data_IF_312352778978
#
_entry.id   IF_312352778978
#
_cell.length_a   1.000
_cell.length_b   1.000
_cell.length_c   1.000
_cell.angle_alpha   90.00
_cell.angle_beta   90.00
_cell.angle_gamma   90.00
#
_symmetry.space_group_name_H-M   'P 1'
#
loop_
_entity.id
_entity.type
_entity.pdbx_description
1 polymer ?
#
# COMPACT_ATOMS: atom_id res chain seq x y z
N UNK A 1 -7.86 -20.13 -15.71
CA UNK A 1 -7.86 -18.83 -15.66
C UNK A 1 -8.24 -17.72 -17.06
N UNK A 2 -8.92 -16.84 -16.80
CA UNK A 2 -9.63 -16.02 -17.87
C UNK A 2 -8.47 -14.94 -17.21
N UNK A 3 -8.50 -14.20 -18.60
CA UNK A 3 -7.72 -13.01 -18.85
C UNK A 3 -8.38 -12.05 -19.41
N UNK A 4 -8.49 -10.96 -18.85
CA UNK A 4 -9.54 -9.68 -19.59
C UNK A 4 -7.97 -8.08 -19.90
N UNK A 5 -8.72 -7.43 -20.28
CA UNK A 5 -8.12 -6.01 -20.47
C UNK A 5 -8.80 -4.93 -19.62
N UNK A 6 -7.38 -4.02 -19.38
CA UNK A 6 -7.93 -3.21 -18.16
C UNK A 6 -9.25 -2.41 -18.31
N UNK A 7 -9.57 -2.02 -19.72
CA UNK A 7 -10.63 -1.44 -20.16
C UNK A 7 -12.19 -2.12 -19.99
N UNK A 8 -11.93 -3.27 -19.79
CA UNK A 8 -13.04 -4.04 -19.64
C UNK A 8 -13.57 -4.64 -17.80
N UNK A 9 -12.52 -3.63 -16.94
CA UNK A 9 -12.48 -3.45 -15.68
C UNK A 9 -13.85 -3.63 -14.94
N UNK A 10 -14.33 -2.51 -15.73
CA UNK A 10 -15.65 -1.99 -14.47
C UNK A 10 -16.91 -2.88 -14.87
N UNK A 11 -16.98 -3.54 -16.52
CA UNK A 11 -17.96 -4.43 -16.93
C UNK A 11 -17.70 -5.67 -16.37
N UNK A 12 -16.59 -5.98 -15.92
CA UNK A 12 -16.23 -7.32 -15.18
C UNK A 12 -16.63 -7.48 -13.90
N UNK A 13 -16.58 -6.14 -13.33
CA UNK A 13 -16.60 -5.65 -11.59
C UNK A 13 -17.96 -5.92 -11.50
N UNK A 14 -19.06 -5.85 -12.56
CA UNK A 14 -20.69 -5.17 -12.28
C UNK A 14 -20.90 -6.75 -12.79
N UNK A 15 -20.50 -7.55 -13.37
CA UNK A 15 -21.08 -9.22 -14.40
C UNK A 15 -20.64 -10.11 -13.29
N UNK A 16 -18.98 -10.04 -12.19
CA UNK A 16 -18.67 -11.33 -12.26
C UNK A 16 -19.21 -12.17 -11.18
N UNK A 17 -19.34 -13.35 -11.18
CA UNK A 17 -20.06 -13.52 -10.39
C UNK A 17 -18.99 -14.49 -8.97
N UNK A 18 -18.92 -14.34 -8.16
CA UNK A 18 -17.50 -14.27 -7.21
C UNK A 18 -18.48 -14.13 -5.74
N UNK A 19 -17.86 -14.48 -4.56
CA UNK A 19 -18.05 -14.56 -2.91
C UNK A 19 -17.03 -13.24 -2.65
N UNK A 20 -16.05 -13.31 -3.46
CA UNK A 20 -14.69 -12.26 -2.73
C UNK A 20 -14.25 -11.87 -4.21
N UNK A 21 -13.68 -10.54 -4.76
CA UNK A 21 -13.07 -9.71 -5.11
C UNK A 21 -11.31 -9.42 -4.33
N UNK A 22 -10.46 -9.73 -5.12
CA UNK A 22 -8.72 -9.17 -4.37
C UNK A 22 -8.47 -8.27 -5.25
N UNK A 23 -8.00 -7.28 -4.84
CA UNK A 23 -7.30 -5.79 -5.86
C UNK A 23 -5.84 -5.78 -4.66
N UNK A 24 -4.79 -6.66 -5.23
CA UNK A 24 -3.81 -6.80 -4.39
C UNK A 24 -2.47 -5.79 -5.66
N UNK A 25 -2.21 -4.65 -5.11
CA UNK A 25 -1.39 -3.75 -5.85
C UNK A 25 -1.67 -3.23 -7.26
N UNK A 26 -3.57 -2.81 -7.14
CA UNK A 26 -4.16 -2.79 -8.13
C UNK A 26 -4.99 -1.23 -8.16
N UNK A 27 -5.57 -0.87 -6.61
CA UNK A 27 -6.46 0.64 -6.91
C UNK A 27 -5.79 1.66 -6.64
N UNK A 28 -4.61 1.69 -6.04
CA UNK A 28 -3.50 3.02 -5.98
C UNK A 28 -3.61 3.21 -8.03
N UNK A 29 -3.07 2.43 -8.94
CA UNK A 29 -3.13 2.61 -10.31
C UNK A 29 -4.13 2.93 -11.19
N UNK A 30 -5.49 2.99 -10.50
CA UNK A 30 -6.89 3.08 -11.13
C UNK A 30 -6.91 4.80 -11.15
N UNK A 31 -7.21 5.06 -12.87
CA UNK A 31 -7.92 6.60 -12.73
C UNK A 31 -8.78 6.82 -12.39
N UNK A 32 -9.60 5.92 -12.14
CA UNK A 32 -11.17 6.49 -11.35
C UNK A 32 -11.42 4.65 -10.93
N UNK A 33 -10.97 5.21 -9.81
CA UNK A 33 -11.06 3.20 -8.78
C UNK A 33 -12.50 3.79 -7.97
N UNK A 34 -13.60 4.59 -8.64
CA UNK A 34 -15.14 4.93 -7.71
C UNK A 34 -15.83 4.02 -8.49
N UNK A 35 -15.60 4.13 -10.24
CA UNK A 35 -16.36 3.29 -11.06
C UNK A 35 -16.58 2.11 -10.82
N UNK A 36 -15.18 1.55 -10.57
CA UNK A 36 -14.94 0.07 -10.12
C UNK A 36 -15.43 -0.60 -8.95
N UNK A 37 -15.49 0.57 -7.83
CA UNK A 37 -15.85 0.42 -6.52
C UNK A 37 -17.14 0.32 -6.78
N UNK A 38 -18.06 1.12 -7.47
CA UNK A 38 -19.31 1.33 -7.62
C UNK A 38 -19.96 0.03 -8.08
N UNK A 39 -19.34 -0.16 -8.84
CA UNK A 39 -19.52 -1.37 -10.34
C UNK A 39 -19.50 -2.64 -9.06
N UNK A 40 -18.77 -2.96 -8.60
CA UNK A 40 -19.20 -4.41 -7.08
C UNK A 40 -19.62 -3.99 -6.24
N UNK A 41 -20.09 -2.66 -5.51
CA UNK A 41 -21.21 -2.60 -4.74
C UNK A 41 -22.27 -2.97 -4.98
N UNK A 42 -22.96 -2.88 -6.81
CA UNK A 42 -23.82 -2.83 -7.51
C UNK A 42 -24.18 -4.34 -7.43
N UNK A 43 -22.47 -5.00 -7.95
CA UNK A 43 -22.74 -6.28 -8.07
C UNK A 43 -23.08 -7.57 -6.84
N UNK A 44 -24.35 -7.77 -6.80
CA UNK A 44 -25.20 -8.73 -5.77
C UNK A 44 -24.34 -10.18 -5.50
N UNK A 45 -23.71 -10.61 -6.57
CA UNK A 45 -23.07 -11.49 -6.37
C UNK A 45 -21.68 -11.41 -5.51
N UNK A 46 -21.29 -10.18 -5.52
CA UNK A 46 -19.38 -10.16 -4.98
C UNK A 46 -20.13 -9.94 -3.13
N UNK A 47 -19.78 -10.44 -2.27
CA UNK A 47 -19.95 -10.01 -0.50
C UNK A 47 -18.33 -9.49 0.10
N UNK A 48 -17.65 -9.90 -1.05
CA UNK A 48 -16.56 -9.69 -0.14
C UNK A 48 -15.44 -8.70 -0.69
N UNK A 49 -14.65 -7.77 -0.33
CA UNK A 49 -13.68 -7.16 -1.34
C UNK A 49 -12.43 -7.50 -0.43
N UNK A 50 -11.62 -7.36 -0.86
CA UNK A 50 -9.72 -7.71 -0.24
C UNK A 50 -9.19 -6.46 -0.95
N UNK A 51 -8.57 -5.76 -0.22
CA UNK A 51 -7.67 -4.56 -0.94
C UNK A 51 -6.43 -4.79 -0.24
N UNK A 52 -4.95 -4.77 -0.80
CA UNK A 52 -3.93 -4.80 -0.66
C UNK A 52 -3.51 -3.13 -1.23
N UNK A 53 -3.07 -1.79 -0.96
CA UNK A 53 -2.65 -0.85 -1.39
C UNK A 53 -1.38 -0.23 -0.19
N UNK A 54 -1.00 0.91 -0.63
CA UNK A 54 0.27 1.87 -0.51
C UNK A 54 -0.74 2.29 0.56
N UNK A 55 0.29 2.84 1.88
CA UNK A 55 -0.43 4.23 2.54
C UNK A 55 0.67 5.51 2.58
N UNK A 56 0.20 6.57 3.04
CA UNK A 56 0.75 7.75 3.26
C UNK A 56 1.70 7.50 4.38
N UNK A 57 3.07 7.08 4.51
CA UNK A 57 3.49 6.99 6.07
C UNK A 57 5.19 7.69 5.82
N UNK A 58 6.15 7.30 6.70
CA UNK A 58 7.03 8.28 6.33
C UNK A 58 8.01 7.46 5.85
N UNK A 59 7.55 6.80 4.85
CA UNK A 59 8.35 6.53 3.50
C UNK A 59 8.47 7.18 2.23
N UNK A 60 7.31 8.00 2.40
CA UNK A 60 7.08 9.06 1.69
C UNK A 60 7.70 10.42 1.90
N UNK A 61 8.21 10.65 3.37
CA UNK A 61 9.40 11.50 3.31
C UNK A 61 10.63 11.18 3.38
N UNK A 62 10.67 9.71 3.36
CA UNK A 62 12.30 9.44 3.10
C UNK A 62 12.45 9.61 1.49
N UNK A 63 11.33 9.17 0.59
CA UNK A 63 11.54 9.44 -0.69
C UNK A 63 11.85 10.75 -1.27
N UNK A 64 10.92 11.57 -0.45
CA UNK A 64 11.22 13.42 -0.47
C UNK A 64 12.95 14.11 -0.30
N UNK A 65 13.49 12.94 1.09
CA UNK A 65 14.11 13.49 1.04
C UNK A 65 16.00 13.15 0.99
N UNK A 66 15.15 11.65 0.06
CA UNK A 66 16.74 11.27 -0.59
C UNK A 66 15.56 10.43 -2.17
N UNK A 67 15.95 12.06 -2.83
CA UNK A 67 15.03 12.21 -4.33
C UNK A 67 15.52 10.31 -5.18
N UNK A 68 17.11 10.54 -4.94
CA UNK A 68 18.28 9.70 -5.98
C UNK A 68 17.73 8.07 -5.75
N UNK A 69 16.99 7.71 -4.63
CA UNK A 69 17.14 6.55 -4.55
C UNK A 69 15.43 5.93 -4.60
N UNK A 70 15.52 4.73 -4.50
CA UNK A 70 14.37 4.07 -4.83
C UNK A 70 13.16 4.42 -4.45
N UNK A 71 12.49 5.21 -5.28
CA UNK A 71 11.11 5.78 -4.75
C UNK A 71 10.11 4.70 -4.92
N UNK A 72 9.07 4.43 -4.14
CA UNK A 72 8.26 3.27 -3.78
C UNK A 72 7.01 3.78 -4.14
N UNK A 73 6.63 4.86 -3.17
CA UNK A 73 5.17 5.44 -3.45
C UNK A 73 4.75 7.08 -3.94
N UNK A 74 5.93 7.15 -4.33
CA UNK A 74 5.72 8.72 -5.29
C UNK A 74 5.85 8.45 -6.44
N UNK A 75 5.79 7.27 -6.88
CA UNK A 75 6.77 7.11 -8.37
C UNK A 75 5.74 5.60 -8.57
N UNK A 76 6.39 4.66 -9.70
CA UNK A 76 5.67 3.62 -9.91
C UNK A 76 4.19 3.34 -10.35
N UNK A 77 3.88 4.80 -11.15
CA UNK A 77 2.84 4.61 -11.79
C UNK A 77 1.22 4.87 -10.35
N UNK A 78 1.62 5.10 -9.62
CA UNK A 78 0.74 5.27 -8.56
C UNK A 78 0.37 6.52 -9.06
N UNK A 79 -1.21 6.54 -9.03
CA UNK A 79 -2.17 7.36 -9.20
C UNK A 79 -2.96 8.07 -7.67
N UNK A 80 -2.79 7.01 -6.70
CA UNK A 80 -3.54 7.59 -5.31
C UNK A 80 -2.72 7.42 -4.75
N UNK A 81 -2.61 7.83 -3.24
CA UNK A 81 -1.67 7.08 -2.21
C UNK A 81 -2.78 7.26 -0.96
N UNK A 82 -3.15 6.35 -0.51
CA UNK A 82 -4.42 6.08 0.83
C UNK A 82 -3.89 6.20 1.76
N UNK A 83 -4.74 7.24 3.16
CA UNK A 83 -4.47 7.11 4.55
C UNK A 83 -5.93 6.23 4.98
N UNK A 84 -5.68 5.52 6.43
CA UNK A 84 -6.89 5.12 7.20
C UNK A 84 -8.14 6.33 6.95
N UNK A 85 -7.77 7.13 6.92
CA UNK A 85 -9.09 8.25 6.77
C UNK A 85 -9.89 7.83 5.51
N UNK A 86 -9.09 7.86 4.54
CA UNK A 86 -9.61 7.33 3.05
C UNK A 86 -10.08 6.47 2.93
N UNK A 87 -9.34 5.67 3.17
CA UNK A 87 -9.99 3.89 3.11
C UNK A 87 -11.18 3.78 4.23
N UNK A 88 -11.31 4.21 5.47
CA UNK A 88 -12.60 4.66 5.71
C UNK A 88 -13.69 5.22 5.59
N UNK A 89 -13.74 6.26 4.73
CA UNK A 89 -14.19 7.29 3.44
C UNK A 89 -14.72 5.93 2.40
N UNK A 90 -13.96 5.35 1.61
CA UNK A 90 -14.40 4.75 0.85
C UNK A 90 -15.20 3.52 1.47
N UNK A 91 -15.17 2.86 2.50
CA UNK A 91 -15.48 1.74 3.18
C UNK A 91 -17.61 2.44 3.20
N UNK A 92 -17.48 4.01 3.94
CA UNK A 92 -18.71 4.28 4.12
C UNK A 92 -19.83 4.58 2.31
N UNK A 93 -18.82 5.27 1.73
CA UNK A 93 -19.35 5.52 0.41
C UNK A 93 -19.77 4.45 -0.38
N UNK A 94 -19.58 3.39 -0.70
CA UNK A 94 -19.52 2.07 -1.18
C UNK A 94 -20.24 1.01 -0.22
N UNK A 95 -20.73 1.28 0.94
CA UNK A 95 -21.84 0.41 2.13
C UNK A 95 -20.75 -0.99 2.19
N UNK A 96 -19.96 -0.86 2.38
CA UNK A 96 -19.00 -1.74 3.11
C UNK A 96 -18.59 -1.57 4.50
N UNK A 97 -18.62 -2.63 5.04
CA UNK A 97 -18.37 -2.80 6.39
C UNK A 97 -16.57 -3.11 6.60
N UNK A 98 -15.81 -2.68 7.23
CA UNK A 98 -14.17 -3.61 7.90
C UNK A 98 -14.46 -4.63 8.77
N UNK A 99 -13.65 -6.05 8.10
CA UNK A 99 -13.77 -7.27 8.69
C UNK A 99 -12.95 -7.38 9.45
N UNK A 100 -11.58 -6.92 8.83
CA UNK A 100 -10.14 -7.37 9.68
C UNK A 100 -9.21 -6.12 8.64
N UNK A 101 -8.22 -5.98 9.21
CA UNK A 101 -7.19 -4.74 8.63
C UNK A 101 -6.13 -5.47 9.21
N UNK A 102 -4.87 -5.67 8.09
CA UNK A 102 -3.33 -5.86 9.01
C UNK A 102 -2.21 -4.95 8.18
N UNK A 103 -2.16 -3.93 9.00
CA UNK A 103 -0.95 -3.07 8.70
C UNK A 103 0.54 -3.53 8.96
N UNK A 104 1.54 -3.29 7.76
CA UNK A 104 2.83 -3.39 7.63
C UNK A 104 3.73 -2.77 6.59
N UNK A 105 4.92 -2.97 6.60
CA UNK A 105 5.31 -1.92 5.84
C UNK A 105 7.04 -2.51 5.65
N UNK A 106 7.97 -1.97 4.98
CA UNK A 106 9.15 -1.74 4.98
C UNK A 106 10.03 -0.48 5.27
N UNK A 107 8.66 0.19 5.81
CA UNK A 107 9.40 1.64 5.74
C UNK A 107 10.95 2.03 6.93
N UNK A 108 11.28 1.24 7.68
CA UNK A 108 12.42 0.93 8.54
C UNK A 108 14.01 0.87 7.60
N UNK A 109 13.10 -0.56 7.09
CA UNK A 109 14.24 -1.08 5.85
C UNK A 109 14.52 -0.03 4.39
N UNK A 110 14.01 0.68 4.09
CA UNK A 110 13.91 1.92 3.21
C UNK A 110 14.86 2.68 4.17
N UNK A 111 14.36 3.28 5.62
CA UNK A 111 15.18 4.35 5.67
C UNK A 111 16.53 3.57 5.89
N UNK A 112 16.79 2.86 6.47
CA UNK A 112 18.32 1.60 6.68
C UNK A 112 19.33 1.78 5.16
N UNK A 113 18.26 1.27 4.05
CA UNK A 113 19.37 1.05 2.88
C UNK A 113 19.01 2.71 2.43
N UNK A 114 18.76 3.41 2.79
CA UNK A 114 18.49 4.74 2.22
C UNK A 114 19.78 5.06 3.04
N UNK A 115 19.97 5.51 3.91
CA UNK A 115 21.19 6.05 4.79
C UNK A 115 22.50 5.26 4.40
N UNK A 116 22.37 3.83 4.00
CA UNK A 116 23.50 2.99 3.45
C UNK A 116 23.91 3.29 2.24
N UNK A 117 23.09 4.04 1.28
CA UNK A 117 23.69 4.22 -0.41
C UNK A 117 23.64 5.68 0.43
N UNK A 118 23.41 6.50 1.06
CA UNK A 118 23.69 7.97 0.81
C UNK A 118 24.93 8.27 1.62
N UNK A 119 25.60 7.43 2.65
CA UNK A 119 27.00 7.57 3.15
C UNK A 119 27.73 7.01 2.21
N UNK A 120 27.45 5.39 1.28
CA UNK A 120 28.48 4.94 0.92
C UNK A 120 28.93 5.77 -0.57
N UNK A 121 28.20 6.83 -0.73
CA UNK A 121 28.57 7.95 -1.93
C UNK A 121 29.31 8.60 -2.12
N UNK A 122 29.75 9.00 -0.98
CA UNK A 122 31.66 9.75 -0.73
C UNK A 122 32.07 8.78 0.38
N UNK A 123 33.73 9.31 -0.53
CA UNK A 123 34.21 8.48 0.29
C UNK A 123 34.89 8.28 1.50
N UNK A 124 34.95 9.71 1.76
CA UNK A 124 35.37 9.55 3.45
C UNK A 124 34.31 9.22 4.27
N UNK A 125 33.17 9.09 3.78
CA UNK A 125 32.42 7.83 4.79
C UNK A 125 31.83 7.05 4.73
N UNK A 126 32.78 5.93 3.51
CA UNK A 126 31.99 4.76 3.21
C UNK A 126 32.18 3.90 4.08
N UNK A 127 33.35 3.75 5.39
CA UNK A 127 33.54 2.55 6.34
C UNK A 127 32.32 3.03 7.06
N UNK A 128 31.99 4.06 7.28
CA UNK A 128 30.78 3.96 8.27
C UNK A 128 29.34 4.03 7.99
N UNK A 129 29.46 3.21 6.46
CA UNK A 129 28.11 2.18 6.22
C UNK A 129 28.04 0.87 6.91
N UNK A 130 29.52 -0.02 7.30
CA UNK A 130 29.55 -0.77 8.42
C UNK A 130 28.89 -0.44 9.09
N UNK A 131 29.48 0.20 10.39
CA UNK A 131 28.99 0.86 11.66
C UNK A 131 27.25 1.09 11.87
N UNK A 132 26.83 1.39 10.74
CA UNK A 132 25.47 1.77 10.68
C UNK A 132 24.63 0.95 10.46
N UNK A 133 25.26 -0.25 9.93
CA UNK A 133 24.51 -1.38 9.37
C UNK A 133 24.76 -2.47 10.66
N UNK A 134 25.52 -2.30 11.64
CA UNK A 134 25.85 -3.25 12.69
C UNK A 134 25.05 -1.91 14.36
N UNK A 135 24.40 -1.02 13.57
CA UNK A 135 24.06 -0.09 14.81
C UNK A 135 22.73 -0.51 14.74
N UNK A 136 22.00 -0.40 13.55
CA UNK A 136 20.32 -0.66 12.96
C UNK A 136 20.11 -1.69 12.21
N UNK A 137 20.68 -2.42 12.21
CA UNK A 137 19.87 -3.62 11.80
C UNK A 137 19.16 -4.42 12.51
N UNK A 138 20.09 -4.64 13.93
CA UNK A 138 19.27 -5.15 14.90
C UNK A 138 18.02 -4.92 15.92
N UNK A 139 17.56 -3.44 15.09
CA UNK A 139 16.26 -3.09 15.81
C UNK A 139 15.66 -2.93 14.98
N UNK A 140 15.42 -3.15 13.22
CA UNK A 140 14.65 -2.59 12.25
C UNK A 140 13.69 -3.06 12.32
N UNK A 141 13.39 -4.73 12.07
CA UNK A 141 11.65 -5.45 12.61
C UNK A 141 11.17 -4.75 13.86
N UNK A 142 12.06 -4.27 15.18
CA UNK A 142 11.29 -3.62 16.45
C UNK A 142 10.60 -2.21 15.99
N UNK A 143 11.29 -1.56 15.47
CA UNK A 143 11.03 -0.33 14.94
C UNK A 143 9.73 -0.32 14.02
N UNK A 144 9.93 -1.41 12.84
CA UNK A 144 8.53 -1.52 11.98
C UNK A 144 7.52 -2.16 12.10
N UNK A 145 7.76 -2.94 13.69
CA UNK A 145 6.35 -3.42 14.37
C UNK A 145 5.74 -2.50 14.82
N UNK A 146 6.59 -1.67 15.87
CA UNK A 146 6.20 -0.29 16.84
C UNK A 146 5.15 0.63 15.41
N UNK A 147 5.98 0.95 14.40
CA UNK A 147 5.07 1.50 13.51
C UNK A 147 3.35 1.06 12.75
N UNK A 148 3.80 -0.33 12.82
CA UNK A 148 2.58 -1.23 12.47
C UNK A 148 1.41 -1.01 13.21
N UNK A 149 1.66 -1.90 14.83
CA UNK A 149 0.70 -1.31 15.70
C UNK A 149 0.35 0.17 15.76
N UNK A 150 0.53 1.05 15.54
CA UNK A 150 0.56 2.70 15.39
C UNK A 150 -0.27 2.96 14.33
N UNK A 151 -0.41 2.10 13.17
CA UNK A 151 -1.36 2.24 11.80
C UNK A 151 0.20 3.19 10.97
N UNK A 152 0.88 3.12 11.21
CA UNK A 152 1.96 4.25 10.49
C UNK A 152 2.68 3.84 9.30
N UNK A 153 2.54 2.54 8.57
CA UNK A 153 3.15 1.64 8.12
C UNK A 153 2.93 1.97 6.70
N UNK A 154 3.42 1.62 6.32
CA UNK A 154 3.58 1.96 4.71
C UNK A 154 2.59 1.53 3.34
N UNK A 155 2.23 0.21 3.94
CA UNK A 155 0.98 -0.57 3.23
C UNK A 155 0.17 -1.07 4.26
N UNK A 156 -1.22 -1.24 3.70
CA UNK A 156 -2.20 -2.26 4.66
C UNK A 156 -2.86 -3.14 3.70
N UNK A 157 -2.99 -4.16 4.08
CA UNK A 157 -4.39 -5.51 3.63
C UNK A 157 -5.29 -5.39 4.52
N UNK A 158 -6.63 -5.05 3.54
CA UNK A 158 -8.45 -4.84 4.56
C UNK A 158 -9.01 -5.57 4.04
N UNK A 159 -9.81 -6.03 4.67
CA UNK A 159 -10.89 -7.21 4.16
C UNK A 159 -12.24 -6.22 4.17
N UNK A 160 -13.30 -5.98 3.49
CA UNK A 160 -14.53 -5.60 3.48
C UNK A 160 -15.43 -6.68 3.23
N UNK A 161 -16.96 -6.28 3.60
CA UNK A 161 -17.86 -6.83 3.38
C UNK A 161 -19.04 -5.84 2.95
N UNK A 162 -19.75 -6.03 1.65
CA UNK A 162 -20.13 -4.96 1.29
C UNK A 162 -21.84 -5.48 2.31
N UNK A 163 -22.43 -4.27 2.96
CA UNK A 163 -23.73 -4.64 3.55
C UNK A 163 -24.73 -4.41 2.18
N UNK A 164 -25.54 -5.23 2.52
CA UNK A 164 -26.85 -5.41 1.49
C UNK A 164 -28.05 -4.85 1.73
#
# INVERSE_FOLDING_TARGET
LKTHSIDQTAVIANTIKADVVSMIGVLEHLQNPREILKALHDNNSVRYLYISVPLFSPTVFFEMVFPELMQRQLSAGHTHLYTESSLNWMADEFGMKKIAAWWFGSDMIDLYRNVVVQIGKQPETEKMTQVWSDMFSPIIDALQLEMDKKHLSSEVHMLFKFES
#
